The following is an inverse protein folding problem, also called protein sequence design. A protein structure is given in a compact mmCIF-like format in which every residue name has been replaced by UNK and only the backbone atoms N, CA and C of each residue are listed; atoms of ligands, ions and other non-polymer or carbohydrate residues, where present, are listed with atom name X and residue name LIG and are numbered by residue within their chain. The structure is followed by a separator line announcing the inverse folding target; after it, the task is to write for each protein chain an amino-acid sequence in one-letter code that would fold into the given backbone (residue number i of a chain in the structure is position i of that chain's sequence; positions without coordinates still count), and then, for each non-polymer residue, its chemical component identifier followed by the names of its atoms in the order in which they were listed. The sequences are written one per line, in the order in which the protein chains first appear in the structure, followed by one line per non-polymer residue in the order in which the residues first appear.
data_IF_082950018176
#
_entry.id   IF_082950018176
#
_cell.length_a   1.000
_cell.length_b   1.000
_cell.length_c   1.000
_cell.angle_alpha   90.00
_cell.angle_beta   90.00
_cell.angle_gamma   90.00
#
_symmetry.space_group_name_H-M   'P 1'
#
loop_
_entity.id
_entity.type
_entity.pdbx_description
1 polymer ?
#
# COMPACT_ATOMS: atom_id res chain seq x y z
N UNK A 1 -7.26 24.94 -28.69
CA UNK A 1 -7.53 25.03 -27.30
C UNK A 1 -8.51 23.63 -27.10
N UNK A 2 -10.02 24.04 -27.63
CA UNK A 2 -10.86 22.87 -27.34
C UNK A 2 -10.79 21.54 -27.43
N UNK A 3 -9.99 20.79 -28.38
CA UNK A 3 -9.34 19.69 -28.56
C UNK A 3 -8.09 19.35 -27.92
N UNK A 4 -7.28 19.75 -27.51
CA UNK A 4 -6.42 19.63 -26.54
C UNK A 4 -7.03 19.43 -24.82
N UNK A 5 -7.92 20.21 -24.45
CA UNK A 5 -8.98 20.64 -23.46
C UNK A 5 -9.53 18.77 -23.23
N UNK A 6 -10.23 18.62 -24.42
CA UNK A 6 -10.91 17.49 -24.58
C UNK A 6 -10.00 16.00 -24.55
N UNK A 7 -8.69 15.94 -25.14
CA UNK A 7 -7.33 15.28 -24.99
C UNK A 7 -7.48 14.83 -23.56
N UNK A 8 -7.31 16.00 -23.16
CA UNK A 8 -6.82 16.14 -21.38
C UNK A 8 -7.74 15.22 -20.70
N UNK A 9 -9.19 15.98 -20.31
CA UNK A 9 -10.33 15.42 -19.97
C UNK A 9 -10.34 13.86 -20.46
N UNK A 10 -10.34 13.33 -21.57
CA UNK A 10 -10.38 11.54 -21.79
C UNK A 10 -9.20 11.02 -21.44
N UNK A 11 -7.55 11.16 -20.68
CA UNK A 11 -6.69 10.59 -20.36
C UNK A 11 -6.66 10.73 -18.85
N UNK A 12 -7.10 12.03 -18.24
CA UNK A 12 -7.68 11.97 -17.35
C UNK A 12 -9.05 10.92 -16.19
N UNK A 13 -9.63 10.86 -17.40
CA UNK A 13 -10.62 9.79 -17.25
C UNK A 13 -10.19 8.09 -17.36
N UNK A 14 -9.29 7.69 -18.37
CA UNK A 14 -9.06 6.67 -18.49
C UNK A 14 -8.12 6.49 -16.80
N UNK A 15 -7.20 7.71 -17.00
CA UNK A 15 -6.15 7.26 -15.54
C UNK A 15 -7.33 7.11 -13.95
N UNK A 16 -8.51 7.93 -14.15
CA UNK A 16 -9.35 7.56 -12.65
C UNK A 16 -9.87 6.36 -12.86
N UNK A 17 -10.26 5.39 -14.30
CA UNK A 17 -10.83 4.31 -14.30
C UNK A 17 -9.58 3.38 -14.17
N UNK A 18 -8.01 3.79 -14.65
CA UNK A 18 -6.99 2.49 -14.37
C UNK A 18 -6.91 2.80 -12.77
N UNK A 19 -6.92 4.02 -12.00
CA UNK A 19 -6.58 3.88 -10.81
C UNK A 19 -7.78 3.23 -9.71
N UNK A 20 -9.29 3.06 -10.39
CA UNK A 20 -10.13 2.58 -9.66
C UNK A 20 -9.52 0.73 -9.89
N UNK A 21 -9.51 0.59 -10.99
CA UNK A 21 -9.80 -1.19 -11.21
C UNK A 21 -8.41 -1.35 -10.58
N UNK A 22 -7.43 -0.91 -10.94
CA UNK A 22 -6.34 -1.04 -10.04
C UNK A 22 -5.79 -0.79 -8.71
N UNK A 23 -6.64 -0.69 -7.93
CA UNK A 23 -6.95 0.17 -6.44
C UNK A 23 -6.06 -1.43 -5.79
N UNK A 24 -5.04 -0.89 -4.98
CA UNK A 24 -4.46 -2.12 -4.11
C UNK A 24 -5.56 -2.81 -3.00
N UNK A 25 -5.88 -4.16 -3.11
CA UNK A 25 -6.69 -4.59 -1.82
C UNK A 25 -5.84 -4.49 -0.55
N UNK A 26 -6.73 -4.80 0.82
CA UNK A 26 -6.03 -4.67 2.11
C UNK A 26 -5.18 -6.05 2.04
N UNK A 27 -5.72 -7.11 1.28
CA UNK A 27 -4.51 -8.08 1.36
C UNK A 27 -3.13 -8.14 0.52
N UNK A 28 -3.38 -7.68 -0.70
CA UNK A 28 -2.34 -6.81 -1.12
C UNK A 28 -1.32 -5.86 -0.03
N UNK A 29 -1.58 -5.07 0.07
CA UNK A 29 -1.25 -4.14 1.62
C UNK A 29 -0.75 -5.11 2.52
N UNK A 30 -1.07 -6.22 3.34
CA UNK A 30 -0.36 -7.08 4.15
C UNK A 30 0.27 -7.86 3.64
N UNK A 31 0.31 -8.17 2.55
CA UNK A 31 1.27 -9.16 1.48
C UNK A 31 2.51 -8.17 1.50
N UNK A 32 2.71 -6.65 0.80
CA UNK A 32 3.50 -5.57 0.91
C UNK A 32 4.41 -6.08 1.96
N UNK A 33 3.82 -5.47 3.23
CA UNK A 33 4.02 -5.26 4.73
C UNK A 33 4.95 -6.63 4.99
N UNK A 34 4.38 -7.59 5.01
CA UNK A 34 4.73 -8.99 5.43
C UNK A 34 6.21 -8.91 4.17
N UNK A 35 6.59 -8.43 2.88
CA UNK A 35 7.47 -8.87 2.14
C UNK A 35 8.53 -8.02 2.64
N UNK A 36 8.47 -6.85 2.91
CA UNK A 36 9.38 -5.91 3.04
C UNK A 36 10.09 -6.20 4.78
N UNK A 37 9.39 -6.32 5.36
CA UNK A 37 9.92 -7.02 6.62
C UNK A 37 10.65 -8.02 6.47
N UNK A 38 10.02 -9.28 6.20
CA UNK A 38 10.85 -10.14 5.13
C UNK A 38 12.10 -10.06 5.12
N UNK A 39 12.26 -9.29 4.46
CA UNK A 39 13.43 -8.90 3.77
C UNK A 39 14.21 -8.43 4.68
N UNK A 40 14.48 -8.13 5.61
CA UNK A 40 14.99 -7.10 6.33
C UNK A 40 15.75 -7.93 7.14
N UNK A 41 15.00 -9.43 7.82
CA UNK A 41 15.08 -10.56 8.27
C UNK A 41 16.57 -11.38 8.26
N UNK A 42 17.01 -11.05 6.80
CA UNK A 42 18.02 -11.73 5.97
C UNK A 42 19.51 -11.22 6.28
N UNK A 43 19.34 -10.08 7.18
CA UNK A 43 21.05 -9.12 7.04
C UNK A 43 21.34 -9.50 9.20
N UNK A 44 20.70 -10.17 10.05
CA UNK A 44 21.18 -10.65 11.09
C UNK A 44 20.30 -11.01 11.67
N UNK A 45 21.06 -12.45 12.02
CA UNK A 45 20.27 -14.03 13.06
C UNK A 45 19.81 -13.74 14.22
N UNK A 46 20.55 -12.45 14.96
CA UNK A 46 20.08 -12.20 16.47
C UNK A 46 19.48 -10.44 16.86
N UNK A 47 19.20 -10.46 15.86
CA UNK A 47 17.82 -8.66 15.91
C UNK A 47 16.74 -8.96 16.22
N UNK A 48 16.49 -10.49 15.52
CA UNK A 48 15.07 -10.71 14.33
C UNK A 48 14.34 -11.32 15.95
N UNK A 49 14.23 -11.55 16.57
CA UNK A 49 13.31 -11.50 17.13
C UNK A 49 12.30 -10.30 18.02
N UNK A 50 12.95 -8.86 17.81
CA UNK A 50 12.24 -7.70 18.47
C UNK A 50 11.31 -7.52 17.07
N UNK A 51 11.98 -7.60 15.90
CA UNK A 51 10.72 -7.28 14.59
C UNK A 51 9.95 -8.46 14.02
N UNK A 52 9.81 -9.61 15.09
CA UNK A 52 9.20 -10.86 15.14
C UNK A 52 7.60 -10.52 14.91
N UNK A 53 7.27 -9.50 15.31
CA UNK A 53 6.00 -9.57 15.76
C UNK A 53 4.56 -8.97 14.99
N UNK A 54 5.13 -8.46 13.30
CA UNK A 54 3.99 -8.54 12.50
C UNK A 54 3.92 -9.74 11.58
N UNK A 55 3.38 -10.32 12.71
CA UNK A 55 2.65 -11.85 12.21
C UNK A 55 1.35 -11.28 11.34
N UNK A 56 1.32 -12.20 10.32
CA UNK A 56 0.25 -12.06 9.60
C UNK A 56 -1.49 -11.99 10.56
N UNK A 57 -0.88 -12.48 11.17
CA UNK A 57 -2.44 -12.39 12.64
C UNK A 57 -2.90 -11.19 13.09
N UNK A 58 -1.49 -10.23 13.57
CA UNK A 58 -1.42 -8.92 14.08
C UNK A 58 -1.82 -8.23 13.16
N UNK A 59 -1.33 -8.39 11.59
CA UNK A 59 -1.82 -7.53 10.58
C UNK A 59 -3.59 -7.73 10.25
N UNK A 60 -3.96 -8.53 10.00
CA UNK A 60 -5.30 -9.47 10.16
C UNK A 60 -6.13 -8.10 11.09
N UNK A 61 -5.45 -8.06 12.33
CA UNK A 61 -6.56 -7.60 13.36
C UNK A 61 -6.50 -6.10 14.10
N UNK A 62 -5.10 -5.66 13.44
CA UNK A 62 -4.57 -4.25 13.75
C UNK A 62 -4.54 -3.63 12.93
N UNK A 63 -4.22 -3.99 11.43
CA UNK A 63 -4.49 -3.00 10.31
C UNK A 63 -5.92 -2.39 9.92
N UNK A 64 -5.87 -1.38 10.13
CA UNK A 64 -6.96 -0.36 9.59
C UNK A 64 -6.31 -0.12 8.11
N UNK A 65 -7.14 -0.30 7.00
CA UNK A 65 -7.55 -0.33 5.83
C UNK A 65 -8.77 0.98 5.46
N UNK A 66 -7.52 1.93 4.88
CA UNK A 66 -8.65 2.98 4.07
C UNK A 66 -8.77 2.88 2.76
N UNK A 67 -9.93 2.54 1.90
CA UNK A 67 -10.08 2.38 0.40
C UNK A 67 -10.42 4.02 -0.15
N UNK A 68 -9.81 4.91 -0.82
CA UNK A 68 -11.23 5.90 -1.29
C UNK A 68 -11.12 5.63 -2.51
N UNK A 69 -11.08 4.56 -3.20
CA UNK A 69 -11.49 4.39 -5.03
C UNK A 69 -10.65 4.23 -5.47
N UNK A 70 -9.73 4.95 -5.84
CA UNK A 70 -8.41 5.07 -7.01
C UNK A 70 -7.03 4.94 -6.27
N UNK A 71 -7.05 4.89 -4.94
CA UNK A 71 -5.87 4.79 -4.26
C UNK A 71 -6.31 3.85 -2.76
N UNK A 72 -5.84 3.62 -1.91
CA UNK A 72 -5.36 2.83 -0.97
C UNK A 72 -4.73 3.19 0.28
N UNK A 73 -4.42 3.43 1.82
CA UNK A 73 -3.91 3.39 2.48
C UNK A 73 -4.09 2.45 4.11
N UNK A 74 -2.69 2.11 4.71
CA UNK A 74 -2.87 1.34 5.74
C UNK A 74 -2.56 2.18 6.97
N UNK A 75 -3.10 2.15 8.04
CA UNK A 75 -2.49 2.59 9.43
C UNK A 75 -2.58 1.33 10.16
N UNK A 76 -1.63 1.50 11.53
CA UNK A 76 -1.61 0.79 12.59
C UNK A 76 -1.24 1.71 13.59
N UNK A 77 -1.86 1.53 14.60
CA UNK A 77 -1.58 2.31 15.57
C UNK A 77 -1.45 3.86 15.90
N UNK A 78 -2.94 4.01 14.68
CA UNK A 78 -2.88 5.72 14.37
C UNK A 78 -1.72 6.19 13.38
N UNK A 79 -0.93 4.95 13.20
CA UNK A 79 0.18 5.76 11.80
C UNK A 79 0.29 5.25 10.84
N UNK A 80 0.32 6.18 9.73
CA UNK A 80 0.21 5.27 8.05
C UNK A 80 1.44 4.68 8.07
N UNK A 81 1.47 3.50 7.49
CA UNK A 81 2.34 2.29 7.77
C UNK A 81 2.51 1.66 5.87
N UNK A 82 1.15 2.01 4.94
CA UNK A 82 1.30 2.04 3.54
C UNK A 82 0.51 2.51 2.93
N UNK A 83 0.63 3.16 1.52
CA UNK A 83 0.03 3.36 0.59
C UNK A 83 0.02 3.19 -1.29
N UNK A 84 -0.96 2.81 -1.23
CA UNK A 84 -1.57 1.79 -2.56
C UNK A 84 -1.91 2.72 -3.61
N UNK A 85 -1.21 2.49 -4.70
CA UNK A 85 -2.17 3.09 -6.28
C UNK A 85 -1.55 2.56 -7.64
N UNK A 86 -2.46 2.25 -8.12
CA UNK A 86 -2.64 1.63 -9.78
C UNK A 86 -1.64 0.26 -9.38
N UNK A 87 -2.07 -0.94 -8.48
CA UNK A 87 -1.36 -2.08 -8.17
C UNK A 87 -0.67 -2.22 -7.06
N UNK A 88 0.57 -0.87 -7.04
CA UNK A 88 1.58 -1.19 -6.08
C UNK A 88 1.19 -0.81 -5.12
N UNK A 89 2.30 -1.15 -3.90
CA UNK A 89 2.07 -1.03 -2.40
C UNK A 89 3.36 -0.37 -2.17
N UNK A 90 3.24 0.42 -1.38
CA UNK A 90 4.46 1.27 -1.29
C UNK A 90 4.47 1.01 0.64
N UNK A 91 5.24 0.51 0.96
CA UNK A 91 5.49 0.47 2.35
C UNK A 91 6.37 2.11 2.74
N UNK A 92 5.99 2.50 3.73
CA UNK A 92 6.30 3.54 4.89
C UNK A 92 7.32 3.24 5.62
N UNK A 93 8.76 3.98 5.48
CA UNK A 93 9.67 3.97 6.22
C UNK A 93 9.55 4.78 7.51
N UNK A 94 9.59 4.74 8.69
CA UNK A 94 10.23 6.25 9.29
C UNK A 94 11.79 6.32 8.85
N UNK A 95 11.93 7.74 8.80
CA UNK A 95 13.25 8.11 8.97
C UNK A 95 14.04 8.68 10.75
#
# INVERSE_FOLDING_TARGET
MKKTLSIIAIVLVILAVACYFFNPSRETHINAITEHYAKALNSDAQVVVDARSYSRVVLNHALEYNNYYVCSSSKMMGEPLTFGILGHVFVLEKK
#
